data_IF_219368190652
#
_entry.id   IF_219368190652
#
_cell.length_a   1.000
_cell.length_b   1.000
_cell.length_c   1.000
_cell.angle_alpha   90.00
_cell.angle_beta   90.00
_cell.angle_gamma   90.00
#
_symmetry.space_group_name_H-M   'P 1'
#
loop_
_entity.id
_entity.type
_entity.pdbx_description
1 polymer ?
#
# COMPACT_ATOMS: atom_id res chain seq x y z
N UNK A 1 -2.39 6.89 -9.52
CA UNK A 1 -2.52 6.96 -8.22
C UNK A 1 -2.69 7.73 -7.26
N UNK A 2 -3.06 8.83 -6.51
CA UNK A 2 -2.76 9.58 -5.24
C UNK A 2 -2.63 8.31 -4.69
N UNK A 3 -2.31 9.06 -2.67
CA UNK A 3 -2.47 8.94 -1.19
C UNK A 3 -3.59 8.19 -1.22
N UNK A 4 -4.54 8.70 -1.24
CA UNK A 4 -6.01 8.96 -1.18
C UNK A 4 -7.42 7.37 -2.22
N UNK A 5 -6.28 7.41 -3.00
CA UNK A 5 -6.86 6.10 -3.93
C UNK A 5 -6.23 4.61 -2.98
N UNK A 6 -4.73 4.93 -2.28
CA UNK A 6 -4.49 4.00 -2.08
C UNK A 6 -4.64 3.27 -0.49
N UNK A 7 -5.31 4.11 0.40
CA UNK A 7 -5.38 4.14 1.37
C UNK A 7 -6.83 4.44 2.25
N UNK A 8 -7.44 4.17 3.00
CA UNK A 8 -8.25 4.45 3.54
C UNK A 8 -8.83 5.87 4.14
N UNK A 9 -9.47 6.84 4.13
CA UNK A 9 -9.37 7.98 4.42
C UNK A 9 -9.11 8.57 5.51
N UNK A 10 -9.31 8.12 6.81
CA UNK A 10 -8.70 7.92 8.13
C UNK A 10 -7.25 7.61 8.09
N UNK A 11 -6.52 7.22 7.13
CA UNK A 11 -5.24 6.85 7.13
C UNK A 11 -4.42 7.73 6.17
N UNK A 12 -5.19 8.80 5.70
CA UNK A 12 -4.07 9.70 4.33
C UNK A 12 -3.25 10.52 4.94
N UNK A 13 -3.67 10.94 6.17
CA UNK A 13 -2.61 11.90 6.91
C UNK A 13 -1.35 11.17 7.64
N UNK A 14 -1.51 9.64 7.95
CA UNK A 14 -0.80 8.92 8.51
C UNK A 14 0.34 8.80 7.75
N UNK A 15 -0.54 8.03 6.54
CA UNK A 15 0.33 7.15 5.44
C UNK A 15 1.13 8.35 4.83
N UNK A 16 0.84 9.65 4.85
CA UNK A 16 1.36 10.84 4.12
C UNK A 16 2.64 11.06 4.83
N UNK A 17 2.59 11.43 6.02
CA UNK A 17 4.01 11.32 6.60
C UNK A 17 4.87 10.18 6.77
N UNK A 18 3.64 8.75 6.72
CA UNK A 18 4.94 8.26 6.07
C UNK A 18 6.02 7.88 5.15
N UNK A 19 4.77 8.29 3.83
CA UNK A 19 5.82 8.24 2.91
C UNK A 19 6.78 9.45 2.50
N UNK A 20 7.00 10.71 3.31
CA UNK A 20 7.48 11.39 3.61
C UNK A 20 8.86 10.79 4.18
N UNK A 21 8.76 10.10 5.38
CA UNK A 21 9.87 9.68 6.23
C UNK A 21 10.60 8.62 4.95
N UNK A 22 10.03 7.75 4.75
CA UNK A 22 10.69 6.61 3.68
C UNK A 22 11.06 7.32 3.17
N UNK A 23 11.13 8.19 2.50
CA UNK A 23 11.28 9.39 1.06
C UNK A 23 13.04 9.72 1.43
N UNK A 24 13.13 10.14 2.66
CA UNK A 24 13.90 11.24 3.77
C UNK A 24 14.76 9.68 4.13
N UNK A 25 14.02 8.86 4.81
CA UNK A 25 15.58 7.47 5.16
C UNK A 25 15.75 6.94 3.63
N UNK A 26 15.93 6.43 2.72
CA UNK A 26 15.88 6.60 1.42
C UNK A 26 17.10 7.47 0.38
N UNK A 27 16.78 8.49 0.80
CA UNK A 27 18.10 9.95 0.59
C UNK A 27 19.08 9.55 1.12
N UNK A 28 18.80 9.97 3.02
CA UNK A 28 19.89 9.44 3.74
C UNK A 28 20.69 8.40 3.44
N UNK A 29 20.08 7.06 3.04
CA UNK A 29 20.44 6.02 3.19
C UNK A 29 21.80 5.96 1.95
N UNK A 30 21.46 6.55 0.85
CA UNK A 30 22.22 6.67 -0.33
C UNK A 30 23.13 7.64 0.00
N UNK A 31 23.20 8.82 0.59
CA UNK A 31 23.71 9.70 0.75
C UNK A 31 25.09 9.08 1.89
N UNK A 32 24.76 8.33 3.05
CA UNK A 32 25.47 7.45 3.70
C UNK A 32 26.34 6.30 3.43
N UNK A 33 26.00 5.45 2.08
CA UNK A 33 26.72 5.31 1.43
C UNK A 33 27.73 6.03 0.85
N UNK A 34 27.34 7.09 0.03
CA UNK A 34 28.28 7.72 -0.60
C UNK A 34 29.28 8.17 0.46
N UNK A 35 29.25 8.51 1.15
CA UNK A 35 29.82 9.29 2.03
C UNK A 35 31.07 8.21 2.89
N UNK A 36 30.15 7.06 3.18
CA UNK A 36 31.20 6.43 3.49
C UNK A 36 31.81 5.21 2.52
N UNK A 37 31.94 4.98 1.42
CA UNK A 37 32.67 4.95 0.28
C UNK A 37 33.96 5.94 0.10
N UNK A 38 33.23 7.27 0.47
CA UNK A 38 34.29 8.43 0.06
C UNK A 38 35.61 8.31 1.53
N UNK A 39 34.90 8.07 2.71
CA UNK A 39 36.02 7.94 3.77
C UNK A 39 36.99 6.70 3.51
N UNK A 40 36.21 5.52 3.13
CA UNK A 40 37.15 4.63 2.55
C UNK A 40 37.98 4.95 1.63
N UNK A 41 37.61 5.43 0.79
CA UNK A 41 38.53 5.82 -0.66
C UNK A 41 40.27 6.43 -0.16
N UNK A 42 39.13 7.28 1.12
CA UNK A 42 40.63 8.29 1.92
C UNK A 42 41.05 7.57 2.84
N UNK A 43 40.78 6.16 3.04
CA UNK A 43 41.69 5.51 4.34
C UNK A 43 41.17 5.92 5.62
N UNK A 44 39.69 6.44 5.65
CA UNK A 44 39.28 6.71 7.25
C UNK A 44 38.44 5.81 7.51
N UNK A 45 39.04 4.23 7.92
CA UNK A 45 38.23 3.31 7.92
C UNK A 45 37.31 3.05 9.43
N UNK A 46 37.31 3.91 10.35
CA UNK A 46 36.60 3.97 11.37
C UNK A 46 35.36 4.73 10.80
N UNK A 47 35.42 6.02 9.95
CA UNK A 47 34.41 6.69 9.91
C UNK A 47 33.92 5.65 9.08
N UNK A 48 34.15 5.21 7.83
CA UNK A 48 34.01 4.69 6.68
C UNK A 48 32.67 3.37 7.24
N UNK A 49 33.24 3.18 8.48
CA UNK A 49 32.35 1.94 9.12
C UNK A 49 31.29 2.36 9.79
N UNK A 50 31.21 3.42 10.83
CA UNK A 50 30.19 4.08 11.24
C UNK A 50 29.11 4.54 10.66
N UNK A 51 29.53 5.39 9.15
CA UNK A 51 28.71 5.67 8.06
C UNK A 51 27.84 4.45 7.61
N UNK A 52 28.59 3.37 7.32
CA UNK A 52 27.95 2.32 6.91
C UNK A 52 26.75 1.53 7.76
N UNK A 53 26.94 1.29 9.37
CA UNK A 53 26.42 1.23 10.42
C UNK A 53 24.89 2.06 10.57
N UNK A 54 25.22 3.58 10.46
CA UNK A 54 24.03 4.53 10.46
C UNK A 54 23.08 4.04 9.01
N UNK A 55 23.87 3.86 7.84
CA UNK A 55 23.20 3.71 7.01
C UNK A 55 22.23 2.84 6.80
N UNK A 56 22.59 1.29 7.84
CA UNK A 56 22.14 0.08 7.88
C UNK A 56 20.71 0.30 8.56
N UNK A 57 21.26 1.26 9.77
CA UNK A 57 20.10 1.62 10.83
C UNK A 57 18.73 2.00 9.69
N UNK A 58 18.99 2.84 8.71
CA UNK A 58 17.62 3.47 8.38
C UNK A 58 17.05 3.00 6.99
N UNK A 59 18.05 1.81 6.91
CA UNK A 59 17.35 0.92 5.98
C UNK A 59 16.31 0.23 6.69
N UNK A 60 16.71 -0.51 7.97
CA UNK A 60 16.06 -1.25 8.96
C UNK A 60 14.58 0.09 9.44
N UNK A 61 14.81 0.69 10.26
CA UNK A 61 14.18 1.68 9.88
C UNK A 61 12.56 2.62 8.58
N UNK A 62 13.38 2.64 7.56
CA UNK A 62 12.64 2.66 6.71
C UNK A 62 11.63 1.37 5.88
N UNK A 63 12.50 -0.20 6.30
CA UNK A 63 11.23 -1.42 6.35
C UNK A 63 10.42 -1.36 7.29
N UNK A 64 10.83 -1.13 8.33
CA UNK A 64 9.65 -0.76 9.24
C UNK A 64 8.57 0.17 9.03
N UNK A 65 8.55 1.02 8.24
CA UNK A 65 7.97 2.07 7.92
C UNK A 65 7.14 1.48 6.41
N UNK A 66 7.81 1.15 5.61
CA UNK A 66 7.12 0.47 4.20
C UNK A 66 5.92 -1.14 4.94
N UNK A 67 6.37 -1.62 5.77
CA UNK A 67 5.15 -2.52 6.50
C UNK A 67 4.24 -2.23 6.94
N UNK A 68 4.29 -0.80 7.88
CA UNK A 68 3.30 -0.18 8.15
C UNK A 68 2.29 0.56 6.87
N UNK A 69 3.17 0.95 5.98
CA UNK A 69 2.32 1.56 4.66
C UNK A 69 1.38 0.34 3.98
N UNK A 70 1.88 -0.81 3.87
CA UNK A 70 1.52 -1.82 3.27
C UNK A 70 0.16 -2.21 4.34
N UNK A 71 0.42 -2.52 4.87
CA UNK A 71 -0.59 -2.95 5.90
C UNK A 71 -2.45 -1.95 5.62
N UNK A 72 -1.64 -0.66 5.39
CA UNK A 72 -2.84 0.12 5.37
C UNK A 72 -3.62 0.53 3.83
N UNK A 73 -2.64 -0.20 3.05
CA UNK A 73 -2.95 -0.69 1.80
C UNK A 73 -3.37 -1.80 1.33
N UNK A 74 -3.04 -2.38 2.52
CA UNK A 74 -4.05 -3.78 2.33
C UNK A 74 -5.70 -4.14 3.23
N UNK A 75 -5.72 -2.91 4.31
CA UNK A 75 -6.73 -2.97 4.64
C UNK A 75 -7.83 -2.19 3.56
N UNK A 76 -7.13 -1.08 3.23
CA UNK A 76 -8.31 -0.53 2.19
C UNK A 76 -8.49 -1.87 0.71
N UNK A 77 -7.68 -3.06 0.43
CA UNK A 77 -7.90 -3.52 -0.39
C UNK A 77 -9.00 -4.30 -0.11
N UNK A 78 -8.76 -4.84 1.13
CA UNK A 78 -9.93 -5.67 1.91
C UNK A 78 -11.38 -4.97 2.31
N UNK A 79 -11.56 -3.55 2.11
CA UNK A 79 -12.47 -3.35 2.46
C UNK A 79 -13.27 -3.13 1.17
N UNK A 80 -12.50 -2.49 0.16
CA UNK A 80 -12.88 -2.80 -1.22
C UNK A 80 -13.02 -3.65 -1.88
N UNK A 81 -12.70 -4.82 -1.62
CA UNK A 81 -13.34 -6.24 -1.89
C UNK A 81 -14.67 -6.68 -1.44
N UNK A 82 -14.57 -6.39 0.02
CA UNK A 82 -15.73 -6.47 0.54
C UNK A 82 -16.51 -5.78 0.36
N UNK A 83 -17.03 -4.51 -0.20
CA UNK A 83 -17.65 -4.04 -0.83
C UNK A 83 -18.45 -4.14 -2.33
N UNK A 84 -17.35 -4.93 -3.23
CA UNK A 84 -17.94 -5.35 -4.04
C UNK A 84 -18.31 -6.71 -4.07
N UNK A 85 -17.61 -7.56 -3.26
CA UNK A 85 -18.35 -8.58 -3.03
C UNK A 85 -20.37 -7.98 -2.44
N UNK A 86 -20.20 -7.52 -1.32
CA UNK A 86 -21.67 -7.13 -1.29
C UNK A 86 -22.26 -6.88 -1.90
N UNK A 87 -21.59 -5.65 -3.21
CA UNK A 87 -22.77 -5.41 -4.27
C UNK A 87 -22.86 -6.16 -5.10
N UNK A 88 -22.04 -7.68 -5.54
CA UNK A 88 -21.82 -8.49 -6.08
C UNK A 88 -23.43 -9.18 -5.68
N UNK A 89 -23.37 -9.66 -4.53
CA UNK A 89 -24.86 -10.29 -3.75
C UNK A 89 -25.81 -9.94 -3.84
N UNK A 90 -26.00 -8.10 -3.61
CA UNK A 90 -27.50 -7.36 -4.19
C UNK A 90 -27.31 -7.80 -5.23
N UNK A 91 -26.75 -7.50 -6.44
CA UNK A 91 -27.44 -7.74 -7.84
C UNK A 91 -27.93 -9.30 -7.97
N UNK A 92 -27.08 -10.40 -7.70
CA UNK A 92 -27.66 -11.74 -7.21
C UNK A 92 -28.68 -11.94 -6.81
N UNK A 93 -29.05 -11.20 -5.90
CA UNK A 93 -30.48 -11.48 -5.17
C UNK A 93 -31.60 -10.78 -5.28
N UNK A 94 -31.35 -9.59 -6.32
CA UNK A 94 -32.47 -8.69 -7.34
C UNK A 94 -32.85 -9.96 -8.11
N UNK A 95 -31.84 -10.23 -8.92
CA UNK A 95 -31.67 -11.44 -9.76
C UNK A 95 -32.93 -12.98 -9.78
N UNK A 96 -32.54 -12.91 -8.25
CA UNK A 96 -33.30 -14.40 -7.79
C UNK A 96 -34.89 -13.84 -7.36
N UNK A 97 -35.10 -12.60 -7.31
CA UNK A 97 -36.51 -12.00 -7.07
C UNK A 97 -37.07 -11.81 -7.95
N UNK A 98 -36.28 -11.59 -9.14
CA UNK A 98 -37.04 -11.23 -10.61
C UNK A 98 -37.33 -12.51 -10.87
N UNK A 99 -36.85 -13.32 -10.99
CA UNK A 99 -37.03 -14.74 -11.20
C UNK A 99 -38.16 -15.46 -10.68
N UNK A 100 -38.20 -15.75 -9.24
CA UNK A 100 -39.79 -16.06 -8.31
C UNK A 100 -40.70 -14.59 -8.76
N UNK A 101 -40.96 -13.90 -9.38
CA UNK A 101 -42.02 -13.11 -9.88
C UNK A 101 -42.51 -13.17 -11.13
N UNK A 102 -41.56 -14.39 -11.57
CA UNK A 102 -42.15 -14.59 -13.24
C UNK A 102 -40.89 -13.73 -14.43
N UNK A 103 -39.88 -13.15 -13.83
CA UNK A 103 -39.57 -12.00 -14.51
C UNK A 103 -39.37 -12.40 -15.74
N UNK A 104 -38.76 -11.66 -16.88
CA UNK A 104 -38.19 -12.07 -17.92
C UNK A 104 -36.83 -12.59 -17.71
N UNK A 105 -36.66 -13.97 -18.32
CA UNK A 105 -35.33 -14.93 -17.82
C UNK A 105 -34.24 -14.53 -18.51
N UNK A 106 -34.22 -13.62 -19.88
CA UNK A 106 -33.34 -12.67 -20.70
C UNK A 106 -32.46 -11.71 -20.11
N UNK A 107 -33.85 -11.15 -18.82
CA UNK A 107 -33.03 -10.47 -18.33
C UNK A 107 -32.52 -10.58 -17.08
N UNK A 108 -32.54 -11.39 -16.28
CA UNK A 108 -32.46 -12.18 -15.43
C UNK A 108 -30.85 -12.81 -15.24
N UNK A 109 -30.67 -13.30 -16.91
CA UNK A 109 -29.69 -13.63 -16.85
C UNK A 109 -28.71 -12.68 -17.44
N UNK A 110 -29.00 -11.39 -18.28
CA UNK A 110 -27.98 -10.36 -18.19
C UNK A 110 -27.49 -9.70 -16.76
N UNK A 111 -28.52 -9.82 -15.90
CA UNK A 111 -28.31 -9.54 -14.73
C UNK A 111 -27.26 -9.71 -13.82
N UNK A 112 -27.34 -11.39 -13.89
CA UNK A 112 -26.38 -12.50 -13.16
C UNK A 112 -25.09 -12.58 -14.00
N UNK A 113 -25.06 -12.37 -15.74
CA UNK A 113 -23.71 -11.68 -15.97
C UNK A 113 -22.68 -10.62 -15.77
N UNK A 114 -23.50 -9.35 -15.31
CA UNK A 114 -22.94 -8.29 -15.04
C UNK A 114 -22.85 -7.97 -13.85
N UNK A 115 -22.78 -9.01 -12.78
CA UNK A 115 -22.26 -9.32 -11.28
C UNK A 115 -20.88 -10.11 -11.10
#
# INVERSE_FOLDING_TARGET
>A
MGLADRVLPEHIQRAGALESQLREYMKNQKMLEQQSNRAMNNREVTTALELKELSNKQKEEAVAVEKELIEMYMQKQKKDKYIRDEEQKKVLEVANRLESLGGNPKVVEKIRENA
#
